data_IF_620532738286
#
_entry.id   IF_620532738286
#
_cell.length_a   1.000
_cell.length_b   1.000
_cell.length_c   1.000
_cell.angle_alpha   90.00
_cell.angle_beta   90.00
_cell.angle_gamma   90.00
#
_symmetry.space_group_name_H-M   'P 1'
#
loop_
_entity.id
_entity.type
_entity.pdbx_description
1 polymer ?
#
# COMPACT_ATOMS: atom_id res chain seq x y z
N UNK A 1 7.65 13.99 -11.22
CA UNK A 1 6.43 12.99 -11.14
C UNK A 1 5.60 12.44 -9.53
N UNK A 2 5.15 12.85 -8.82
CA UNK A 2 4.45 12.29 -7.16
C UNK A 2 3.58 10.59 -8.10
N UNK A 3 3.98 9.66 -7.38
CA UNK A 3 3.41 8.66 -7.24
C UNK A 3 2.12 9.17 -6.85
N UNK A 4 0.91 8.34 -7.47
CA UNK A 4 -0.49 8.64 -7.11
C UNK A 4 -1.60 6.97 -7.06
N UNK A 5 -1.92 7.30 -5.98
CA UNK A 5 -2.50 6.26 -5.12
C UNK A 5 -4.14 6.60 -4.87
N UNK A 6 -5.28 6.09 -5.71
CA UNK A 6 -6.72 6.51 -5.78
C UNK A 6 -7.42 5.10 -5.45
N UNK A 7 -7.88 4.89 -4.03
CA UNK A 7 -8.80 4.17 -3.47
C UNK A 7 -10.22 4.16 -4.13
N UNK A 8 -11.29 3.10 -5.06
CA UNK A 8 -11.98 4.04 -5.74
C UNK A 8 -13.18 2.57 -5.04
N UNK A 9 -12.80 1.42 -4.43
CA UNK A 9 -13.87 1.17 -3.49
C UNK A 9 -13.49 0.12 -2.56
N UNK A 10 -14.00 -0.05 -1.64
CA UNK A 10 -13.69 -1.33 -0.46
C UNK A 10 -15.16 -1.31 0.09
N UNK A 11 -15.07 -2.95 0.01
CA UNK A 11 -16.47 -3.52 0.07
C UNK A 11 -16.74 -5.35 0.71
N UNK A 12 -17.30 -5.16 1.69
CA UNK A 12 -17.76 -6.94 1.48
C UNK A 12 -19.04 -6.96 1.01
N UNK A 13 -17.85 -8.53 0.83
CA UNK A 13 -19.11 -8.84 -0.28
C UNK A 13 -19.45 -10.61 0.88
N UNK A 14 -20.44 -11.69 0.22
CA UNK A 14 -20.60 -12.65 0.55
C UNK A 14 -19.47 -13.63 1.04
N UNK A 15 -18.19 -13.49 0.42
CA UNK A 15 -17.23 -14.55 0.27
C UNK A 15 -15.87 -13.58 1.34
N UNK A 16 -16.07 -12.45 1.55
CA UNK A 16 -15.25 -11.66 2.30
C UNK A 16 -14.87 -10.05 1.72
N UNK A 17 -13.54 -9.82 1.89
CA UNK A 17 -13.72 -8.19 1.34
C UNK A 17 -12.87 -8.20 -0.49
N UNK A 18 -13.42 -7.06 -0.94
CA UNK A 18 -13.24 -6.65 -2.08
C UNK A 18 -12.40 -5.28 -2.25
N UNK A 19 -11.22 -4.89 -2.63
CA UNK A 19 -11.30 -3.69 -2.68
C UNK A 19 -10.59 -3.23 -4.54
N UNK A 20 -10.97 -1.77 -5.08
CA UNK A 20 -10.82 -1.33 -6.25
C UNK A 20 -9.94 -0.33 -6.14
N UNK A 21 -8.42 -0.24 -6.82
CA UNK A 21 -7.93 1.15 -6.62
C UNK A 21 -7.02 1.04 -7.91
N UNK A 22 -6.72 2.79 -8.39
CA UNK A 22 -5.73 2.97 -9.13
C UNK A 22 -4.19 3.66 -9.19
N UNK A 23 -3.64 3.09 -9.35
CA UNK A 23 -2.24 3.29 -8.91
C UNK A 23 -1.81 3.87 -10.50
N UNK A 24 -0.90 5.21 -10.36
CA UNK A 24 -0.15 6.44 -11.49
C UNK A 24 1.11 6.58 -11.24
N UNK A 25 2.23 6.27 -12.09
CA UNK A 25 3.18 6.63 -11.56
C UNK A 25 4.43 6.54 -13.11
N UNK A 26 5.80 6.60 -12.72
CA UNK A 26 6.57 6.26 -13.84
C UNK A 26 7.83 5.10 -13.11
N UNK A 27 8.16 4.72 -14.40
CA UNK A 27 9.20 3.58 -14.36
C UNK A 27 9.92 3.90 -13.41
N UNK A 28 10.73 2.95 -12.60
CA UNK A 28 11.40 3.64 -11.59
C UNK A 28 13.26 3.69 -12.69
N UNK A 29 13.79 4.47 -12.18
CA UNK A 29 14.98 5.12 -12.83
C UNK A 29 16.15 5.46 -11.80
N UNK A 30 16.94 4.85 -11.27
CA UNK A 30 18.32 5.07 -10.14
C UNK A 30 19.05 6.38 -10.40
N UNK A 31 18.90 6.74 -11.44
CA UNK A 31 19.76 7.93 -12.09
C UNK A 31 18.95 9.33 -11.56
N UNK A 32 17.34 9.06 -11.55
CA UNK A 32 16.41 10.17 -11.16
C UNK A 32 15.85 10.23 -10.66
N UNK A 33 15.58 8.94 -9.29
CA UNK A 33 15.05 8.44 -8.11
C UNK A 33 15.62 8.45 -7.07
N UNK A 34 15.63 8.90 -5.91
CA UNK A 34 16.20 8.84 -4.78
C UNK A 34 16.20 7.73 -4.31
N UNK A 35 17.06 6.58 -4.29
CA UNK A 35 17.58 5.66 -3.73
C UNK A 35 16.90 4.94 -2.52
N UNK A 36 16.05 4.82 -1.67
CA UNK A 36 15.75 4.10 -0.55
C UNK A 36 16.10 3.00 -0.12
N UNK A 37 15.51 2.23 0.77
CA UNK A 37 15.73 0.71 1.31
C UNK A 37 14.57 0.06 0.06
N UNK A 38 15.45 -1.26 -0.41
CA UNK A 38 14.04 -2.37 -1.28
C UNK A 38 13.08 -3.20 -0.27
N UNK A 39 12.13 -3.69 -0.65
CA UNK A 39 11.35 -4.02 0.23
C UNK A 39 10.81 -5.34 -0.26
N UNK A 40 10.81 -6.56 0.15
CA UNK A 40 11.16 -7.66 -0.34
C UNK A 40 9.23 -7.91 -0.45
N UNK A 41 8.87 -7.75 1.28
CA UNK A 41 7.15 -8.22 1.40
C UNK A 41 6.42 -7.68 2.01
N UNK A 42 5.22 -7.41 1.59
CA UNK A 42 4.31 -7.07 2.72
C UNK A 42 3.97 -8.46 4.05
N UNK A 43 3.96 -8.02 5.22
CA UNK A 43 3.38 -9.14 6.03
C UNK A 43 2.56 -9.04 7.01
N UNK A 44 2.25 -10.02 8.04
CA UNK A 44 1.19 -9.91 8.66
C UNK A 44 1.45 -9.48 10.39
N UNK A 45 2.77 -9.29 10.42
CA UNK A 45 3.26 -9.43 11.54
C UNK A 45 2.71 -7.81 12.19
N UNK A 46 2.51 -7.55 13.51
CA UNK A 46 2.65 -6.39 14.26
C UNK A 46 1.05 -5.58 13.46
N UNK A 47 0.54 -6.51 12.90
CA UNK A 47 -0.77 -5.71 11.32
C UNK A 47 -1.79 -4.98 12.68
N UNK A 48 -2.07 -3.84 12.23
CA UNK A 48 -3.29 -3.36 13.15
C UNK A 48 -3.94 -1.95 12.33
N UNK A 49 -5.17 -2.84 11.86
CA UNK A 49 -6.21 -1.93 11.76
C UNK A 49 -7.22 -0.78 12.49
N UNK A 50 -6.83 0.57 12.78
CA UNK A 50 -7.51 0.93 13.99
C UNK A 50 -8.33 1.65 12.99
N UNK A 51 -9.67 1.44 13.26
CA UNK A 51 -10.80 2.50 12.00
C UNK A 51 -11.12 3.56 12.88
N UNK A 52 -11.15 3.95 14.45
CA UNK A 52 -11.72 4.48 14.99
C UNK A 52 -10.42 6.10 15.21
N UNK A 53 -9.12 5.67 15.15
CA UNK A 53 -7.86 6.55 14.49
C UNK A 53 -7.41 6.58 13.14
N UNK A 54 -8.58 6.04 12.69
CA UNK A 54 -8.22 6.17 10.81
C UNK A 54 -6.48 5.91 10.89
N UNK A 55 -6.03 4.74 10.99
CA UNK A 55 -4.77 4.00 11.46
C UNK A 55 -4.55 2.85 11.02
N UNK A 56 -3.37 2.50 10.22
CA UNK A 56 -3.19 1.60 9.36
C UNK A 56 -1.34 1.27 9.92
N UNK A 57 -1.34 0.17 11.01
CA UNK A 57 0.47 -0.56 10.93
C UNK A 57 0.58 -1.76 10.51
N UNK A 58 1.53 -2.14 10.39
CA UNK A 58 2.49 -3.32 9.68
C UNK A 58 3.86 -3.34 9.43
N UNK A 59 4.21 -4.35 9.22
CA UNK A 59 6.02 -4.65 9.49
C UNK A 59 6.10 -4.96 7.81
N UNK A 60 7.41 -4.22 7.16
CA UNK A 60 8.03 -4.86 6.02
C UNK A 60 8.95 -5.56 6.65
N UNK A 61 9.41 -6.94 4.96
CA UNK A 61 10.76 -7.27 4.92
C UNK A 61 11.17 -6.37 4.38
N UNK A 62 12.46 -5.97 4.73
CA UNK A 62 13.27 -5.46 3.99
C UNK A 62 15.13 -6.29 3.39
#
# INVERSE_FOLDING_TARGET
MATEIEVKRIEETGEGYTLEASVKGVEYDPSRHRTGTAVKAPTYALMEIDVENNRLRYVLDI
#
